data_IF_038042899005
#
_entry.id   IF_038042899005
#
_cell.length_a   1.000
_cell.length_b   1.000
_cell.length_c   1.000
_cell.angle_alpha   90.00
_cell.angle_beta   90.00
_cell.angle_gamma   90.00
#
_symmetry.space_group_name_H-M   'P 1'
#
loop_
_entity.id
_entity.type
_entity.pdbx_description
1 polymer ?
#
# COMPACT_ATOMS: atom_id res chain seq x y z
N UNK A 1 25.71 -4.78 8.39
CA UNK A 1 25.49 -4.22 7.30
C UNK A 1 24.30 -3.82 6.73
N UNK A 2 24.82 -2.65 6.26
CA UNK A 2 23.56 -1.27 6.24
C UNK A 2 22.93 -1.64 5.08
N UNK A 3 21.97 -1.87 5.33
CA UNK A 3 20.79 -1.71 4.37
C UNK A 3 20.49 -0.93 3.55
N UNK A 4 21.17 -1.07 2.19
CA UNK A 4 20.95 -0.06 1.15
C UNK A 4 19.26 0.38 0.69
N UNK A 5 18.95 1.61 1.33
CA UNK A 5 17.59 2.37 1.36
C UNK A 5 17.59 2.23 0.07
N UNK A 6 16.98 1.76 -0.92
CA UNK A 6 16.44 1.85 -2.11
C UNK A 6 15.22 2.69 -2.13
N UNK A 7 15.60 3.89 -2.99
CA UNK A 7 14.50 4.91 -2.74
C UNK A 7 13.98 4.63 -4.23
N UNK A 8 12.94 4.69 -4.19
CA UNK A 8 11.76 3.68 -5.40
C UNK A 8 11.09 4.73 -6.09
N UNK A 9 11.58 5.62 -7.01
CA UNK A 9 10.45 6.83 -7.23
C UNK A 9 9.04 6.46 -8.02
N UNK A 10 8.10 7.20 -7.71
CA UNK A 10 6.90 7.29 -8.23
C UNK A 10 6.98 6.57 -10.04
N UNK A 11 7.80 7.35 -10.36
CA UNK A 11 7.93 7.04 -12.15
C UNK A 11 8.50 5.53 -12.35
N UNK A 12 9.10 5.56 -11.45
CA UNK A 12 9.51 3.57 -11.71
C UNK A 12 9.11 2.94 -11.24
N UNK A 13 7.81 2.81 -10.22
CA UNK A 13 7.23 1.91 -10.00
C UNK A 13 5.45 1.89 -11.06
N UNK A 14 5.59 3.04 -11.61
CA UNK A 14 4.69 3.43 -12.96
C UNK A 14 5.01 2.70 -14.34
N UNK A 15 6.64 2.84 -14.25
CA UNK A 15 7.02 1.87 -15.16
C UNK A 15 7.15 0.46 -15.00
N UNK A 16 7.34 -0.02 -13.34
CA UNK A 16 7.21 -1.73 -13.47
C UNK A 16 5.98 -2.15 -13.57
N UNK A 17 4.53 -1.46 -13.46
CA UNK A 17 3.30 -1.42 -13.10
C UNK A 17 2.59 -0.73 -14.23
N UNK A 18 2.66 -1.10 -15.58
CA UNK A 18 2.20 -0.68 -16.80
C UNK A 18 0.81 -0.87 -16.67
N UNK A 19 0.19 -1.83 -16.54
CA UNK A 19 -0.88 -2.22 -16.44
C UNK A 19 -1.94 -0.89 -16.31
N UNK A 20 -2.12 0.17 -16.42
CA UNK A 20 -2.78 1.04 -15.94
C UNK A 20 -4.39 0.79 -15.45
N UNK A 21 -5.25 -0.35 -16.12
CA UNK A 21 -6.36 -0.63 -15.84
C UNK A 21 -6.18 -1.71 -14.50
N UNK A 22 -4.74 -2.19 -14.29
CA UNK A 22 -4.71 -3.36 -12.72
C UNK A 22 -3.82 -2.60 -11.75
N UNK A 23 -3.44 -1.51 -11.65
CA UNK A 23 -3.07 -1.18 -11.04
C UNK A 23 -3.00 0.32 -10.80
N UNK A 24 -2.53 1.21 -9.65
CA UNK A 24 -3.16 2.46 -8.65
C UNK A 24 -1.78 3.44 -9.85
N UNK A 25 -2.25 4.01 -9.97
CA UNK A 25 -1.24 5.40 -10.31
C UNK A 25 -0.50 5.60 -8.99
N UNK A 26 0.74 5.63 -8.95
CA UNK A 26 1.82 5.89 -8.01
C UNK A 26 1.72 7.82 -7.91
N UNK A 27 1.71 8.68 -7.20
CA UNK A 27 1.78 9.85 -7.25
C UNK A 27 3.11 10.30 -6.39
N UNK A 28 3.33 9.59 -5.82
CA UNK A 28 4.44 10.07 -4.67
C UNK A 28 4.89 8.81 -3.65
N UNK A 29 6.25 8.54 -3.20
CA UNK A 29 6.62 8.24 -2.29
C UNK A 29 7.20 8.73 -1.59
N UNK A 30 6.59 9.16 -0.18
CA UNK A 30 7.71 9.52 0.67
C UNK A 30 8.39 8.75 2.15
N UNK A 31 9.04 8.73 2.12
CA UNK A 31 9.86 8.05 3.47
C UNK A 31 9.52 9.25 4.49
N UNK A 32 8.52 8.81 5.11
CA UNK A 32 7.94 9.58 6.62
C UNK A 32 9.59 9.87 7.40
N UNK A 33 9.83 11.16 7.07
CA UNK A 33 11.95 10.90 7.98
C UNK A 33 11.72 10.89 9.09
N UNK A 34 11.72 10.59 10.17
CA UNK A 34 12.76 10.71 11.29
C UNK A 34 13.90 9.77 11.83
N UNK A 35 13.84 8.45 11.56
CA UNK A 35 15.14 7.67 11.64
C UNK A 35 15.23 6.74 10.15
N UNK A 36 16.70 6.51 9.93
CA UNK A 36 16.73 5.20 9.06
C UNK A 36 16.81 4.09 9.14
N UNK A 37 16.26 3.78 10.35
CA UNK A 37 16.13 2.87 11.33
C UNK A 37 14.73 1.92 11.28
N UNK A 38 13.80 3.02 10.81
CA UNK A 38 12.58 1.89 10.71
C UNK A 38 12.47 1.53 9.32
N UNK A 39 12.33 0.22 9.10
CA UNK A 39 11.84 -0.31 7.25
C UNK A 39 10.36 -0.29 7.23
N UNK A 40 9.97 1.28 7.26
CA UNK A 40 8.51 1.63 6.99
C UNK A 40 8.88 2.04 5.62
N UNK A 41 7.69 2.13 4.41
CA UNK A 41 8.04 2.92 3.26
C UNK A 41 6.02 3.43 3.25
N UNK A 42 5.60 4.83 2.62
CA UNK A 42 4.79 4.84 2.36
C UNK A 42 4.64 4.86 0.63
N UNK A 43 3.44 4.70 0.43
CA UNK A 43 3.87 4.63 -1.25
C UNK A 43 1.98 5.23 -1.46
N UNK A 44 1.78 6.90 -2.01
CA UNK A 44 0.66 7.20 -2.06
C UNK A 44 0.08 6.59 -3.41
N UNK A 45 -1.28 6.27 -3.33
CA UNK A 45 -1.83 5.20 -4.70
C UNK A 45 -2.91 6.18 -4.62
N UNK A 46 -3.19 6.76 -5.80
CA UNK A 46 -4.49 6.99 -6.66
C UNK A 46 -4.97 5.96 -7.43
N UNK A 47 -6.53 5.81 -6.98
CA UNK A 47 -7.20 4.42 -7.41
C UNK A 47 -8.19 5.44 -8.43
N UNK A 48 -7.48 4.29 -9.70
CA UNK A 48 -8.02 5.30 -10.87
C UNK A 48 -9.79 4.51 -11.56
N UNK A 49 -10.38 5.50 -11.73
CA UNK A 49 -12.12 4.89 -12.05
C UNK A 49 -12.19 3.83 -13.00
N UNK A 50 -10.98 4.20 -14.00
CA UNK A 50 -11.11 3.04 -15.25
C UNK A 50 -10.51 1.59 -14.85
N UNK A 51 -10.06 1.29 -13.47
CA UNK A 51 -9.63 0.01 -12.80
C UNK A 51 -10.81 -1.09 -13.18
N UNK A 52 -10.31 -2.61 -13.98
CA UNK A 52 -11.25 -3.60 -14.79
C UNK A 52 -11.61 -4.39 -13.51
N UNK A 53 -11.57 -4.28 -12.31
CA UNK A 53 -11.87 -4.34 -10.84
C UNK A 53 -13.09 -3.74 -11.04
N UNK A 54 -13.61 -2.84 -11.30
CA UNK A 54 -14.82 -2.16 -10.99
C UNK A 54 -15.90 -2.60 -11.98
N UNK A 55 -15.45 -3.07 -13.07
CA UNK A 55 -16.25 -3.95 -13.77
C UNK A 55 -17.37 -4.64 -13.40
N UNK A 56 -18.30 -4.70 -13.13
CA UNK A 56 -19.58 -6.19 -12.89
C UNK A 56 -19.52 -6.22 -11.03
N UNK A 57 -18.55 -6.44 -10.63
CA UNK A 57 -18.88 -6.70 -9.42
C UNK A 57 -19.91 -5.94 -8.52
N UNK A 58 -20.30 -4.84 -8.38
CA UNK A 58 -21.09 -4.28 -7.88
C UNK A 58 -21.63 -3.10 -8.48
N UNK A 59 -22.78 -3.26 -9.32
CA UNK A 59 -23.58 -2.41 -10.38
C UNK A 59 -24.08 -0.76 -9.61
N UNK A 60 -24.15 -1.48 -8.56
CA UNK A 60 -25.03 0.18 -7.81
C UNK A 60 -23.46 0.66 -6.79
N UNK A 61 -22.63 -0.13 -6.67
CA UNK A 61 -21.51 0.91 -5.33
C UNK A 61 -20.42 0.43 -6.18
N UNK A 62 -19.47 0.79 -7.16
CA UNK A 62 -18.05 0.60 -7.04
C UNK A 62 -16.93 0.56 -6.31
N UNK A 63 -16.70 -0.62 -5.45
CA UNK A 63 -15.52 -0.79 -4.23
C UNK A 63 -14.17 -1.57 -4.84
N UNK A 64 -12.92 -1.27 -4.35
CA UNK A 64 -11.84 -2.02 -4.90
C UNK A 64 -11.58 -3.07 -4.01
N UNK A 65 -11.88 -4.64 -4.24
CA UNK A 65 -12.30 -5.13 -3.44
C UNK A 65 -11.10 -5.68 -3.04
N UNK A 66 -11.17 -6.41 -1.92
CA UNK A 66 -10.37 -6.30 -0.81
C UNK A 66 -9.22 -7.70 -1.08
N UNK A 67 -9.58 -8.46 -1.74
CA UNK A 67 -8.62 -9.48 -2.95
C UNK A 67 -7.16 -8.45 -3.12
N UNK A 68 -7.76 -7.35 -4.12
CA UNK A 68 -6.75 -5.94 -4.88
C UNK A 68 -6.12 -5.47 -4.07
N UNK A 69 -6.51 -5.35 -3.03
CA UNK A 69 -5.73 -4.52 -1.92
C UNK A 69 -4.85 -5.20 -1.31
N UNK A 70 -4.96 -6.55 -1.02
CA UNK A 70 -3.88 -7.85 -0.71
C UNK A 70 -3.16 -7.44 -1.45
N UNK A 71 -3.12 -8.05 -2.90
CA UNK A 71 -2.25 -8.36 -3.99
C UNK A 71 -1.28 -7.32 -4.48
N UNK A 72 -1.72 -5.88 -4.31
CA UNK A 72 -0.64 -4.24 -4.24
C UNK A 72 -0.17 -4.51 -3.08
N UNK A 73 -0.65 -4.50 -1.74
CA UNK A 73 0.46 -4.18 -1.35
C UNK A 73 1.43 -5.20 -0.50
N UNK A 74 0.78 -6.68 -1.37
CA UNK A 74 2.05 -7.98 -1.16
C UNK A 74 3.20 -7.42 -1.97
N UNK A 75 3.08 -6.74 -3.75
CA UNK A 75 3.64 -6.90 -4.30
C UNK A 75 4.69 -5.72 -4.07
N UNK A 76 4.19 -4.92 -3.81
CA UNK A 76 5.15 -3.36 -3.53
C UNK A 76 6.07 -3.95 -2.25
N UNK A 77 5.29 -4.94 -1.43
CA UNK A 77 6.14 -5.43 -0.12
C UNK A 77 7.09 -6.01 -0.72
N UNK A 78 6.84 -6.68 -1.45
CA UNK A 78 8.30 -8.06 -2.28
C UNK A 78 9.18 -7.21 -2.77
N UNK A 79 8.33 -6.52 -3.61
CA UNK A 79 9.84 -5.95 -4.54
C UNK A 79 10.53 -4.30 -3.10
N UNK A 80 9.96 -4.31 -1.88
CA UNK A 80 10.98 -3.02 -1.15
C UNK A 80 11.94 -3.76 -0.52
N UNK A 81 11.41 -4.85 -0.14
CA UNK A 81 11.95 -5.67 1.24
C UNK A 81 12.62 -6.62 0.54
N UNK A 82 12.48 -6.95 -0.90
CA UNK A 82 13.40 -8.07 -1.35
C UNK A 82 13.19 -9.32 -0.89
N UNK A 83 11.57 -10.35 -0.50
CA UNK A 83 10.96 -11.08 -0.14
C UNK A 83 10.11 -11.87 -1.68
N UNK A 84 10.91 -12.90 -1.88
CA UNK A 84 10.46 -13.97 -2.21
C UNK A 84 9.24 -14.79 -2.50
N UNK A 85 8.93 -15.39 -1.19
CA UNK A 85 7.87 -15.91 -1.22
C UNK A 85 6.96 -15.68 0.05
N UNK A 86 6.00 -15.20 -0.22
CA UNK A 86 4.71 -15.09 0.23
C UNK A 86 4.21 -16.05 0.98
N UNK A 87 3.92 -16.53 2.53
CA UNK A 87 3.50 -17.80 2.76
C UNK A 87 2.20 -17.46 3.49
N UNK A 88 1.33 -16.34 3.67
CA UNK A 88 0.27 -16.07 4.05
C UNK A 88 0.08 -14.80 4.85
N UNK A 89 -1.28 -14.27 4.97
CA UNK A 89 -1.51 -12.81 5.64
C UNK A 89 -2.15 -13.11 6.90
N UNK A 90 -2.19 -12.69 8.06
CA UNK A 90 -2.55 -12.70 9.64
C UNK A 90 -3.43 -11.60 9.74
N UNK A 91 -4.25 -11.65 11.02
CA UNK A 91 -4.42 -10.09 11.31
C UNK A 91 -5.04 -9.12 10.41
N UNK A 92 -5.74 -9.83 9.09
CA UNK A 92 -6.56 -8.93 8.01
C UNK A 92 -7.51 -8.34 8.62
N UNK A 93 -7.99 -7.02 7.98
CA UNK A 93 -9.02 -6.30 8.86
C UNK A 93 -9.77 -5.60 7.88
N UNK A 94 -10.18 -5.25 7.17
CA UNK A 94 -11.46 -4.38 5.75
C UNK A 94 -12.07 -3.18 6.73
N UNK A 95 -11.56 -2.14 7.14
CA UNK A 95 -12.40 -1.20 7.82
C UNK A 95 -13.11 -0.55 6.91
N UNK A 96 -12.82 0.10 6.16
CA UNK A 96 -13.48 1.04 5.39
C UNK A 96 -13.30 0.68 3.52
N UNK A 97 -14.45 0.91 3.34
CA UNK A 97 -14.34 0.66 1.33
C UNK A 97 -13.22 1.86 0.77
N UNK A 98 -13.00 1.29 -0.34
CA UNK A 98 -12.04 2.18 -0.93
C UNK A 98 -12.73 2.20 -2.44
N UNK A 99 -13.60 4.01 -2.71
CA UNK A 99 -13.69 4.05 -3.49
C UNK A 99 -13.31 4.32 -5.30
N UNK A 100 -13.64 4.20 -6.12
CA UNK A 100 -12.82 4.88 -7.51
C UNK A 100 -12.68 6.34 -7.05
N UNK A 101 -11.67 6.82 -7.76
CA UNK A 101 -10.59 8.51 -7.61
C UNK A 101 -10.44 8.76 -6.02
N UNK A 102 -10.56 7.86 -5.10
CA UNK A 102 -9.89 7.90 -4.21
C UNK A 102 -8.72 7.95 -3.89
N UNK A 103 -7.79 8.61 -3.05
CA UNK A 103 -6.39 8.81 -2.89
C UNK A 103 -6.38 8.24 -1.95
N UNK A 104 -5.05 7.38 -1.26
CA UNK A 104 -5.21 6.27 -0.35
C UNK A 104 -3.42 6.67 0.11
N UNK A 105 -2.81 6.15 1.18
CA UNK A 105 -1.52 6.16 1.74
C UNK A 105 -1.67 4.65 1.73
N UNK A 106 -0.72 3.55 1.39
CA UNK A 106 -0.37 2.24 1.63
C UNK A 106 1.35 2.03 2.20
N UNK A 107 0.88 2.36 4.08
CA UNK A 107 2.06 1.96 4.53
C UNK A 107 2.32 0.46 4.59
N UNK A 108 3.90 0.35 4.41
CA UNK A 108 4.43 -1.45 4.79
C UNK A 108 5.76 -0.80 5.41
N UNK A 109 5.46 -1.75 6.87
CA UNK A 109 6.20 -1.67 7.73
C UNK A 109 7.24 -3.48 7.78
N UNK A 110 8.13 -3.61 7.87
CA UNK A 110 8.95 -4.65 8.20
C UNK A 110 9.34 -5.14 9.06
N UNK A 111 9.19 -6.39 10.00
CA UNK A 111 9.92 -7.01 11.04
C UNK A 111 10.98 -7.79 10.74
N UNK A 112 12.22 -7.51 10.83
CA UNK A 112 13.35 -8.42 9.94
C UNK A 112 13.03 -9.75 10.75
N UNK A 113 13.18 -9.56 12.02
CA UNK A 113 13.23 -10.94 12.49
C UNK A 113 11.76 -11.61 12.90
N UNK A 114 10.99 -11.27 12.52
CA UNK A 114 9.53 -11.79 12.29
C UNK A 114 8.94 -12.68 11.30
N UNK A 115 9.92 -12.07 10.47
CA UNK A 115 9.87 -12.23 8.43
C UNK A 115 8.63 -11.81 7.91
N UNK A 116 8.28 -10.68 8.95
CA UNK A 116 6.41 -10.15 8.35
C UNK A 116 6.74 -8.54 8.17
N UNK A 117 5.69 -8.56 6.95
CA UNK A 117 5.66 -7.00 6.58
C UNK A 117 3.78 -6.78 7.28
N UNK A 118 3.87 -5.59 8.04
CA UNK A 118 2.67 -4.97 8.22
C UNK A 118 2.03 -4.15 6.78
N UNK A 119 1.19 -4.03 6.82
CA UNK A 119 0.75 -2.92 5.86
C UNK A 119 -0.77 -2.33 6.21
N UNK A 120 -0.84 -1.03 6.06
CA UNK A 120 -2.33 -0.17 6.11
C UNK A 120 -2.70 0.70 4.75
N UNK A 121 -4.05 0.92 4.77
CA UNK A 121 -4.35 2.02 3.66
C UNK A 121 -4.79 2.61 4.33
N UNK A 122 -4.46 3.69 4.51
CA UNK A 122 -5.20 5.27 5.02
C UNK A 122 -5.87 6.77 3.94
N UNK A 123 -6.25 6.99 4.60
CA UNK A 123 -6.79 8.34 4.27
C UNK A 123 -4.97 9.49 4.00
N UNK A 124 -4.98 10.18 3.08
CA UNK A 124 -4.83 11.51 3.00
C UNK A 124 -5.02 12.50 4.00
N UNK A 125 -3.88 12.41 4.74
CA UNK A 125 -4.41 13.95 5.86
C UNK A 125 -3.08 14.80 5.13
N UNK A 126 -4.07 15.55 4.99
CA UNK A 126 -4.19 17.42 4.44
C UNK A 126 -3.55 18.23 5.46
N UNK A 127 -2.41 18.55 6.04
CA UNK A 127 -2.47 19.39 7.14
C UNK A 127 -2.21 20.85 6.38
N UNK A 128 -3.85 20.98 5.99
CA UNK A 128 -4.42 22.04 6.15
C UNK A 128 -4.65 22.64 7.64
N UNK A 129 -4.17 24.08 7.57
CA UNK A 129 -3.83 24.70 8.76
C UNK A 129 -5.15 25.48 9.24
N UNK A 130 -5.80 24.85 9.76
CA UNK A 130 -7.35 25.71 10.13
C UNK A 130 -8.43 25.00 9.59
N UNK A 131 -8.89 23.75 10.06
CA UNK A 131 -10.48 23.15 10.93
C UNK A 131 -10.19 22.17 11.37
N UNK A 132 -10.83 21.25 12.42
CA UNK A 132 -11.36 20.11 12.76
C UNK A 132 -10.45 18.66 12.86
N UNK A 133 -9.86 18.41 13.53
CA UNK A 133 -8.95 16.88 13.54
C UNK A 133 -9.98 16.15 12.59
N UNK A 134 -9.45 15.53 11.21
CA UNK A 134 -9.69 15.20 10.99
C UNK A 134 -9.28 13.46 11.03
N UNK A 135 -10.22 12.56 12.06
CA UNK A 135 -9.39 11.29 12.00
C UNK A 135 -8.56 10.86 10.89
N UNK A 136 -7.67 10.29 10.97
CA UNK A 136 -7.28 9.31 9.44
C UNK A 136 -7.73 7.97 9.26
N UNK A 137 -8.57 7.80 8.32
CA UNK A 137 -9.26 6.71 8.23
C UNK A 137 -8.45 5.31 7.67
N UNK A 138 -9.05 4.30 8.55
CA UNK A 138 -8.01 3.49 8.41
C UNK A 138 -8.99 2.69 7.11
N UNK A 139 -8.27 2.36 5.51
CA UNK A 139 -9.17 1.26 4.97
C UNK A 139 -9.07 -0.13 5.23
N UNK A 140 -7.75 -0.93 5.34
CA UNK A 140 -7.22 -2.13 5.58
C UNK A 140 -6.15 -2.22 6.00
N UNK A 141 -5.60 -3.00 6.85
CA UNK A 141 -4.53 -3.64 7.30
C UNK A 141 -4.67 -4.99 7.36
N UNK A 142 -3.23 -6.01 7.59
CA UNK A 142 -2.76 -6.81 7.53
C UNK A 142 -1.10 -7.23 8.11
N UNK A 143 -1.00 -8.60 8.13
CA UNK A 143 0.49 -8.65 8.42
C UNK A 143 0.72 -9.85 7.57
N UNK A 144 1.93 -9.25 6.65
CA UNK A 144 1.82 -10.53 5.09
C UNK A 144 3.19 -11.55 6.32
N UNK A 145 2.93 -12.96 6.23
CA UNK A 145 4.44 -13.60 6.28
C UNK A 145 4.94 -14.09 5.28
N UNK A 146 6.32 -13.83 5.27
CA UNK A 146 7.30 -14.25 4.25
C UNK A 146 8.19 -15.21 4.82
N UNK A 147 8.98 -15.95 3.88
CA UNK A 147 10.02 -17.04 4.38
C UNK A 147 11.18 -16.14 4.78
N UNK A 148 11.88 -17.04 5.36
CA UNK A 148 13.14 -16.43 5.70
C UNK A 148 13.98 -16.07 4.51
N UNK A 149 14.48 -14.94 4.39
CA UNK A 149 15.28 -14.91 2.90
C UNK A 149 16.83 -15.97 2.85
N UNK A 150 16.96 -16.46 2.10
CA UNK A 150 17.88 -17.33 1.48
C UNK A 150 19.20 -16.36 2.01
#
# INVERSE_FOLDING_TARGET
>A
MTGMNQIISAEELNQQYPEKDKWPTFSAYETPSILPTDNSYDVICDIPANLSYFKGHFPDQAVLPGVVQINWANDLAKRIFKYEEFRGVNSLKFNTMILPETKVILSLTLSPKKHTVKFRYTSITEDDSMTEEKDEILFSSGIFVFSEAK
#
